data_IF_900590078232
#
_entry.id   IF_900590078232
#
_cell.length_a   1.000
_cell.length_b   1.000
_cell.length_c   1.000
_cell.angle_alpha   90.00
_cell.angle_beta   90.00
_cell.angle_gamma   90.00
#
_symmetry.space_group_name_H-M   'P 1'
#
loop_
_entity.id
_entity.type
_entity.pdbx_description
1 polymer ?
#
# COMPACT_ATOMS: atom_id res chain seq x y z
N UNK A 1 2.68 0.07 -21.54
CA UNK A 1 3.85 0.39 -21.06
C UNK A 1 3.28 1.93 -20.66
N UNK A 2 2.97 3.08 -21.25
CA UNK A 2 2.88 4.38 -20.89
C UNK A 2 1.64 4.43 -19.94
N UNK A 3 0.55 3.67 -19.79
CA UNK A 3 -0.75 2.85 -18.67
C UNK A 3 -0.07 2.24 -17.15
N UNK A 4 0.89 1.64 -17.33
CA UNK A 4 1.30 0.92 -16.40
C UNK A 4 2.41 2.04 -15.42
N UNK A 5 3.41 2.77 -16.34
CA UNK A 5 4.57 3.89 -15.97
C UNK A 5 3.22 5.05 -15.40
N UNK A 6 2.10 5.23 -15.62
CA UNK A 6 1.22 6.57 -15.45
C UNK A 6 0.42 6.20 -14.35
N UNK A 7 0.09 4.61 -14.39
CA UNK A 7 -0.50 3.87 -12.80
C UNK A 7 0.32 4.21 -11.71
N UNK A 8 1.51 3.36 -11.68
CA UNK A 8 2.43 3.38 -11.03
C UNK A 8 3.36 4.78 -10.54
N UNK A 9 3.33 5.77 -11.35
CA UNK A 9 3.70 6.92 -11.07
C UNK A 9 2.44 7.81 -10.62
N UNK A 10 1.18 7.80 -10.47
CA UNK A 10 -0.17 8.00 -9.80
C UNK A 10 -0.07 7.17 -8.32
N UNK A 11 0.22 6.22 -8.44
CA UNK A 11 0.36 5.43 -7.17
C UNK A 11 1.20 5.93 -5.80
N UNK A 12 2.39 5.85 -6.83
CA UNK A 12 3.29 6.75 -5.45
C UNK A 12 2.88 8.01 -5.08
N UNK A 13 2.67 9.13 -6.09
CA UNK A 13 2.18 10.27 -5.52
C UNK A 13 1.22 10.41 -4.74
N UNK A 14 0.19 9.54 -4.40
CA UNK A 14 -1.18 9.04 -3.57
C UNK A 14 -0.46 8.13 -2.61
N UNK A 15 0.44 7.31 -2.26
CA UNK A 15 1.61 7.32 -0.89
C UNK A 15 2.04 8.44 -0.41
N UNK A 16 2.44 9.19 -1.14
CA UNK A 16 3.32 10.53 -0.59
C UNK A 16 2.35 10.99 0.08
N UNK A 17 1.25 11.24 -0.02
CA UNK A 17 0.33 11.79 0.64
C UNK A 17 0.27 11.58 2.63
N UNK A 18 0.69 10.69 2.60
CA UNK A 18 0.75 9.97 4.03
C UNK A 18 2.24 9.63 4.28
N UNK A 19 3.33 8.96 3.22
CA UNK A 19 4.58 8.70 3.57
C UNK A 19 5.56 10.38 4.02
N UNK A 20 4.92 11.47 2.85
CA UNK A 20 5.86 12.64 3.27
C UNK A 20 5.57 13.23 4.49
N UNK A 21 4.66 13.57 5.03
CA UNK A 21 4.16 14.37 6.17
C UNK A 21 4.92 13.51 7.58
N UNK A 22 5.10 11.84 7.33
CA UNK A 22 6.11 10.80 8.06
C UNK A 22 7.95 11.33 8.21
N UNK A 23 7.85 11.46 6.86
CA UNK A 23 9.43 11.14 6.35
C UNK A 23 10.12 13.01 7.27
N UNK A 24 8.91 14.20 7.30
CA UNK A 24 8.97 15.46 7.37
C UNK A 24 9.04 15.21 8.99
N UNK A 25 8.61 14.69 9.63
CA UNK A 25 8.72 14.09 11.16
C UNK A 25 9.89 13.68 11.34
N UNK A 26 10.77 12.65 11.00
CA UNK A 26 12.26 12.21 11.36
C UNK A 26 13.38 13.07 10.29
N UNK A 27 13.07 13.83 9.43
CA UNK A 27 14.04 14.41 8.36
C UNK A 27 13.15 15.92 8.14
N UNK A 28 14.52 17.46 8.49
CA UNK A 28 13.49 18.48 7.62
C UNK A 28 14.22 19.16 6.27
N UNK A 29 15.47 17.86 6.09
CA UNK A 29 15.96 18.00 4.43
C UNK A 29 15.41 17.77 3.48
N UNK A 30 14.94 18.95 2.55
CA UNK A 30 13.37 18.31 1.74
C UNK A 30 14.46 17.52 0.13
N UNK A 31 15.85 17.41 0.63
CA UNK A 31 16.60 16.49 -0.40
C UNK A 31 16.76 15.15 -0.37
N UNK A 32 16.95 14.89 0.75
CA UNK A 32 16.37 13.40 1.25
C UNK A 32 15.42 12.89 0.59
N UNK A 33 14.58 13.46 1.07
CA UNK A 33 13.04 13.35 0.93
C UNK A 33 12.51 12.99 -0.75
N UNK A 34 13.19 13.99 -1.54
CA UNK A 34 13.06 14.29 -3.41
C UNK A 34 14.17 12.96 -3.48
N UNK A 35 15.26 12.28 -3.07
CA UNK A 35 15.76 12.00 -3.55
C UNK A 35 15.92 10.43 -2.80
N UNK A 36 14.79 10.15 -2.11
CA UNK A 36 14.39 8.77 -1.15
C UNK A 36 13.49 8.40 -2.67
N UNK A 37 12.40 9.15 -2.57
CA UNK A 37 11.06 9.13 -3.35
C UNK A 37 11.67 8.69 -4.73
N UNK A 38 12.73 9.90 -5.82
CA UNK A 38 13.26 9.64 -7.18
C UNK A 38 13.64 8.18 -6.43
N UNK A 39 14.78 7.81 -6.00
CA UNK A 39 15.32 6.28 -6.32
C UNK A 39 14.45 5.10 -6.12
N UNK A 40 13.70 5.16 -5.11
CA UNK A 40 11.97 3.84 -5.08
C UNK A 40 11.29 4.36 -6.70
N UNK A 41 11.15 4.90 -6.81
CA UNK A 41 10.77 5.21 -8.86
C UNK A 41 11.34 5.04 -9.70
N UNK A 42 13.11 5.03 -9.68
CA UNK A 42 14.04 4.48 -10.64
C UNK A 42 14.07 2.97 -10.40
N UNK A 43 14.24 2.30 -9.32
CA UNK A 43 14.34 0.86 -8.96
C UNK A 43 13.19 0.11 -9.36
N UNK A 44 12.06 0.58 -9.95
CA UNK A 44 10.77 0.09 -9.86
C UNK A 44 10.17 -0.57 -10.78
N UNK A 45 10.59 -0.21 -12.35
CA UNK A 45 10.62 -1.65 -13.19
C UNK A 45 11.05 -3.07 -12.87
N UNK A 46 12.58 -2.42 -12.27
CA UNK A 46 13.03 -4.08 -11.92
C UNK A 46 12.35 -4.74 -10.94
N UNK A 47 11.87 -4.12 -9.57
CA UNK A 47 11.06 -4.92 -8.71
C UNK A 47 9.81 -4.92 -9.22
N UNK A 48 9.17 -4.56 -9.83
CA UNK A 48 7.63 -4.85 -10.75
C UNK A 48 7.54 -5.95 -10.69
N UNK A 49 8.45 -6.37 -11.46
CA UNK A 49 8.20 -8.17 -11.66
C UNK A 49 8.81 -8.83 -11.24
N UNK A 50 9.58 -8.40 -10.20
CA UNK A 50 9.72 -9.09 -9.11
C UNK A 50 8.71 -9.14 -8.19
N UNK A 51 8.02 -8.15 -7.76
CA UNK A 51 6.49 -8.06 -7.00
C UNK A 51 5.04 -8.56 -7.48
N UNK A 52 5.06 -9.12 -8.51
CA UNK A 52 4.07 -9.33 -9.33
C UNK A 52 4.45 -10.95 -8.78
N UNK A 53 4.98 -11.38 -8.83
CA UNK A 53 5.49 -12.81 -8.40
C UNK A 53 5.30 -13.02 -6.46
N UNK A 54 5.57 -11.87 -6.29
CA UNK A 54 6.02 -11.65 -4.50
C UNK A 54 4.66 -11.65 -4.22
N UNK A 55 3.69 -10.78 -4.71
CA UNK A 55 2.32 -10.51 -4.36
C UNK A 55 1.15 -11.69 -4.36
N UNK A 56 1.77 -12.30 -5.51
CA UNK A 56 0.44 -13.62 -5.51
C UNK A 56 0.99 -14.41 -4.35
N UNK A 57 1.57 -14.32 -3.69
CA UNK A 57 2.60 -15.40 -2.61
C UNK A 57 1.89 -14.35 -1.34
N UNK A 58 1.28 -13.13 -1.58
CA UNK A 58 1.37 -12.38 -0.09
C UNK A 58 -0.40 -12.61 0.15
N UNK A 59 -1.14 -13.11 0.10
CA UNK A 59 -2.56 -13.67 -0.20
C UNK A 59 -3.28 -12.34 1.21
N UNK A 60 -2.32 -12.72 2.58
CA UNK A 60 -2.96 -12.17 3.80
C UNK A 60 -2.16 -10.66 4.26
N UNK A 61 -2.01 -10.08 2.91
CA UNK A 61 -0.93 -8.51 3.33
C UNK A 61 -2.39 -7.59 3.19
N UNK A 62 -3.23 -8.01 2.24
CA UNK A 62 -4.00 -6.49 2.69
C UNK A 62 -4.83 -6.54 3.59
N UNK A 63 -5.84 -7.88 4.33
CA UNK A 63 -5.93 -7.93 5.95
C UNK A 63 -5.21 -7.51 7.04
N UNK A 64 -4.04 -8.02 6.64
CA UNK A 64 -2.85 -7.34 7.67
C UNK A 64 -2.72 -5.79 7.88
N UNK A 65 -2.67 -5.29 6.28
CA UNK A 65 -2.73 -3.37 6.22
C UNK A 65 -4.20 -3.10 6.67
N UNK A 66 -5.12 -3.49 6.37
CA UNK A 66 -6.54 -3.36 6.83
C UNK A 66 -6.30 -3.19 8.65
N UNK A 67 -5.54 -4.37 9.42
CA UNK A 67 -5.78 -4.06 10.92
C UNK A 67 -4.46 -3.13 11.32
N UNK A 68 -3.54 -2.57 10.56
CA UNK A 68 -2.39 -1.81 10.78
C UNK A 68 -2.97 -0.13 10.24
N UNK A 69 -3.89 -0.29 9.72
CA UNK A 69 -4.50 1.26 9.13
C UNK A 69 -5.63 1.33 10.63
N UNK A 70 -6.96 0.21 10.87
CA UNK A 70 -7.56 0.68 11.61
C UNK A 70 -6.72 0.76 13.10
N UNK A 71 -5.93 -0.25 13.49
CA UNK A 71 -4.69 0.47 14.73
C UNK A 71 -3.80 2.17 14.72
N UNK A 72 -3.76 2.89 13.81
CA UNK A 72 -2.87 3.64 13.53
C UNK A 72 -4.42 4.58 13.81
N UNK A 73 -5.19 4.11 12.83
CA UNK A 73 -6.59 5.51 12.96
C UNK A 73 -7.02 5.61 14.25
N UNK A 74 -7.66 4.64 15.27
CA UNK A 74 -7.59 4.56 16.98
C UNK A 74 -6.61 5.52 17.19
N UNK A 75 -5.42 4.69 17.12
CA UNK A 75 -4.46 5.93 18.10
C UNK A 75 -4.75 7.28 17.92
N UNK A 76 -4.55 7.98 16.72
CA UNK A 76 -4.53 8.98 16.21
C UNK A 76 -5.78 9.90 16.89
N UNK A 77 -6.52 9.12 16.81
CA UNK A 77 -8.08 9.65 17.50
C UNK A 77 -7.85 9.83 18.74
N UNK A 78 -7.17 8.81 19.39
CA UNK A 78 -6.93 8.57 20.96
C UNK A 78 -5.91 10.17 21.15
N UNK A 79 -5.05 9.83 20.38
CA UNK A 79 -3.31 10.62 20.00
C UNK A 79 -3.95 12.22 20.46
N UNK A 80 -5.17 12.59 19.88
CA UNK A 80 -5.79 14.26 19.34
C UNK A 80 -6.63 14.56 20.65
N UNK A 81 -7.05 12.90 20.74
CA UNK A 81 -7.79 13.49 22.17
C UNK A 81 -7.39 13.64 23.88
N UNK A 82 -5.96 13.26 23.74
CA UNK A 82 -5.42 13.55 24.42
C UNK A 82 -4.91 14.68 24.79
N UNK A 83 -4.06 15.20 23.64
CA UNK A 83 -3.96 16.43 23.58
C UNK A 83 -4.99 17.66 23.97
N UNK A 84 -6.28 17.24 23.98
CA UNK A 84 -7.31 18.25 24.88
C UNK A 84 -7.62 18.53 25.93
N UNK A 85 -6.80 17.42 27.13
CA UNK A 85 -6.86 17.13 28.38
C UNK A 85 -7.36 15.98 29.31
N UNK A 86 -6.96 14.73 28.59
CA UNK A 86 -8.09 13.90 29.33
C UNK A 86 -6.63 12.97 29.80
N UNK A 87 -6.64 13.13 31.17
CA UNK A 87 -5.05 12.84 32.34
C UNK A 87 -4.79 11.33 31.90
N UNK A 88 -6.24 10.51 31.72
CA UNK A 88 -6.42 9.11 32.67
C UNK A 88 -5.65 8.07 31.34
N UNK A 89 -5.08 8.90 29.81
CA UNK A 89 -4.84 7.72 28.32
C UNK A 89 -3.70 7.79 28.62
N UNK A 90 -3.71 6.56 28.50
CA UNK A 90 -2.09 6.48 28.66
C UNK A 90 -0.93 6.50 27.79
N UNK A 91 0.12 7.15 27.56
CA UNK A 91 1.24 7.68 26.14
C UNK A 91 1.50 6.27 25.77
N UNK A 92 0.92 6.12 24.59
CA UNK A 92 0.82 5.01 24.01
C UNK A 92 2.70 5.34 23.55
N UNK A 93 3.65 4.70 23.88
CA UNK A 93 4.72 4.74 23.34
C UNK A 93 4.87 4.52 21.76
N UNK A 94 6.01 5.38 21.39
CA UNK A 94 6.29 4.42 19.67
C UNK A 94 6.85 3.35 19.53
N UNK A 95 7.78 2.78 20.55
CA UNK A 95 7.41 1.65 20.62
C UNK A 95 6.49 0.53 21.19
N UNK A 96 6.00 0.27 21.91
CA UNK A 96 4.73 -0.78 21.83
C UNK A 96 3.96 -0.62 20.40
N UNK A 97 3.46 0.51 19.92
CA UNK A 97 3.11 1.15 18.85
C UNK A 97 3.75 0.81 17.74
N UNK A 98 5.14 0.61 17.37
CA UNK A 98 5.89 0.18 16.88
C UNK A 98 6.39 -1.96 16.46
N UNK A 99 6.26 -2.22 18.02
CA UNK A 99 6.10 -3.63 17.95
C UNK A 99 4.75 -3.68 17.13
N UNK A 100 3.38 -3.67 18.04
CA UNK A 100 2.24 -3.90 17.27
C UNK A 100 2.19 -4.07 15.68
N UNK A 101 2.55 -3.04 15.28
CA UNK A 101 2.84 -2.86 13.75
C UNK A 101 4.11 -4.19 12.80
N UNK A 102 4.65 -4.00 13.44
CA UNK A 102 6.01 -4.99 13.40
C UNK A 102 5.09 -6.66 13.41
N UNK A 103 4.56 -6.93 14.69
CA UNK A 103 4.25 -7.71 15.09
C UNK A 103 3.05 -8.78 13.78
N UNK A 104 2.13 -7.65 13.20
CA UNK A 104 1.06 -8.17 12.29
C UNK A 104 1.81 -8.13 11.34
N UNK A 105 2.71 -7.26 10.39
CA UNK A 105 3.64 -7.70 10.14
C UNK A 105 4.33 -8.85 9.44
N UNK A 106 4.96 -9.36 10.53
CA UNK A 106 5.78 -10.72 10.55
C UNK A 106 4.75 -11.49 9.99
N UNK A 107 3.53 -11.91 11.00
CA UNK A 107 2.51 -12.82 11.34
C UNK A 107 1.87 -12.70 9.74
N UNK A 108 1.41 -11.94 9.42
CA UNK A 108 0.76 -11.66 8.05
C UNK A 108 1.75 -12.35 6.85
N UNK A 109 2.89 -12.06 7.25
CA UNK A 109 4.09 -12.33 6.08
C UNK A 109 4.22 -13.46 5.70
N UNK A 110 4.61 -14.42 7.61
CA UNK A 110 5.01 -15.56 7.20
C UNK A 110 3.53 -16.51 7.33
N UNK A 111 2.41 -16.62 7.89
CA UNK A 111 1.20 -17.14 7.67
C UNK A 111 1.24 -17.26 5.94
N UNK A 112 1.12 -16.06 5.10
CA UNK A 112 0.94 -15.79 4.26
C UNK A 112 2.30 -16.85 2.85
N UNK A 113 3.66 -16.56 3.51
CA UNK A 113 4.74 -17.75 2.89
C UNK A 113 4.29 -19.13 3.31
N UNK A 114 3.66 -19.31 4.74
CA UNK A 114 3.73 -20.57 4.94
C UNK A 114 2.45 -21.72 4.42
N UNK A 115 1.45 -20.67 3.81
CA UNK A 115 0.13 -21.51 3.12
C UNK A 115 0.63 -20.91 1.49
N UNK A 116 1.59 -20.33 0.94
CA UNK A 116 1.47 -20.49 -0.46
C UNK A 116 2.42 -22.09 -0.49
N UNK A 117 3.19 -21.95 0.59
CA UNK A 117 4.22 -23.15 0.85
C UNK A 117 3.91 -24.37 0.65
N UNK A 118 2.39 -24.37 1.24
CA UNK A 118 1.42 -25.91 1.79
C UNK A 118 0.20 -26.02 0.90
N UNK A 119 0.52 -24.94 0.07
CA UNK A 119 -1.25 -25.25 -0.77
C UNK A 119 -0.75 -24.35 -2.53
N UNK A 120 0.19 -24.44 -2.87
CA UNK A 120 0.36 -23.76 -4.55
C UNK A 120 -0.56 -23.41 -4.65
N UNK A 121 -1.65 -23.68 -5.08
CA UNK A 121 -3.14 -23.35 -5.77
C UNK A 121 -3.53 -22.41 -4.96
N UNK A 122 -3.67 -21.71 -3.62
CA UNK A 122 -3.46 -20.92 -2.92
C UNK A 122 -3.25 -19.95 -3.32
N UNK A 123 -2.31 -19.38 -4.14
CA UNK A 123 -1.62 -18.16 -4.49
C UNK A 123 -2.55 -17.56 -5.32
N UNK A 124 -2.73 -16.02 -4.88
CA UNK A 124 -3.99 -15.27 -5.92
C UNK A 124 -3.70 -15.45 -7.24
N UNK A 125 -4.01 -15.99 -7.72
CA UNK A 125 -4.22 -15.24 -8.94
C UNK A 125 -4.69 -13.97 -9.78
N UNK A 126 -3.62 -12.86 -9.06
CA UNK A 126 -4.36 -11.83 -9.47
C UNK A 126 -3.67 -11.53 -10.94
N UNK A 127 -4.67 -11.43 -11.96
CA UNK A 127 -4.61 -11.38 -12.91
C UNK A 127 -3.56 -9.91 -13.54
N UNK A 128 -2.62 -10.42 -13.92
CA UNK A 128 -1.10 -8.92 -13.94
C UNK A 128 -2.03 -8.19 -14.01
N UNK A 129 -1.89 -7.13 -13.29
CA UNK A 129 -2.01 -5.83 -13.47
C UNK A 129 -1.71 -5.08 -14.68
N UNK A 130 -0.88 -5.45 -15.58
CA UNK A 130 -1.48 -5.39 -17.28
C UNK A 130 -2.66 -5.61 -18.06
N UNK A 131 -2.90 -7.01 -17.53
CA UNK A 131 -4.37 -7.69 -18.16
C UNK A 131 -5.69 -7.12 -16.97
N UNK A 132 -5.59 -6.44 -16.06
CA UNK A 132 -6.51 -6.05 -15.32
C UNK A 132 -6.91 -4.76 -15.79
N UNK A 133 -5.64 -3.89 -16.11
CA UNK A 133 -5.62 -2.36 -16.67
C UNK A 133 -6.21 -2.44 -18.33
N UNK A 134 -5.87 -3.55 -19.19
CA UNK A 134 -6.14 -4.23 -20.37
C UNK A 134 -7.56 -4.40 -20.68
N UNK A 135 -7.97 -5.18 -19.31
CA UNK A 135 -9.62 -5.44 -19.91
C UNK A 135 -10.33 -3.94 -19.71
N UNK A 136 -10.53 -3.76 -18.43
CA UNK A 136 -10.65 -1.97 -18.24
C UNK A 136 -10.77 -0.89 -19.42
N UNK A 137 -9.57 -0.58 -20.06
CA UNK A 137 -9.32 -0.46 -21.32
C UNK A 137 -10.09 -0.89 -22.47
N UNK A 138 -10.55 -2.38 -22.09
CA UNK A 138 -11.63 -2.97 -23.86
C UNK A 138 -13.16 -2.43 -23.56
N UNK A 139 -13.36 -2.27 -21.59
CA UNK A 139 -14.61 -1.93 -21.60
C UNK A 139 -15.09 -0.74 -21.76
N UNK A 140 -14.08 0.20 -22.53
CA UNK A 140 -14.30 1.85 -22.48
C UNK A 140 -13.95 1.94 -24.06
N UNK A 141 -14.84 0.21 -24.80
CA UNK A 141 -14.74 0.42 -26.27
C UNK A 141 -16.26 1.23 -26.80
N UNK A 142 -16.23 1.48 -28.71
CA UNK A 142 -16.85 2.77 -28.87
C UNK A 142 -18.82 1.95 -29.02
N UNK A 143 -19.25 1.75 -28.01
CA UNK A 143 -20.59 0.98 -28.31
C UNK A 143 -21.64 2.15 -27.88
N UNK A 144 -21.01 3.68 -27.21
CA UNK A 144 -21.55 4.23 -26.83
C UNK A 144 -22.13 5.66 -27.69
N UNK A 145 -21.55 5.27 -29.03
CA UNK A 145 -21.72 6.50 -29.95
C UNK A 145 -23.10 5.91 -30.88
N UNK A 146 -23.56 4.73 -30.85
CA UNK A 146 -24.34 4.04 -31.72
C UNK A 146 -25.79 4.29 -31.29
N UNK A 147 -25.74 4.76 -29.53
CA UNK A 147 -27.30 4.96 -29.01
C UNK A 147 -27.71 6.35 -28.76
N UNK A 148 -27.44 7.34 -30.02
CA UNK A 148 -28.03 8.61 -29.99
C UNK A 148 -28.60 9.07 -31.50
N UNK A 149 -28.19 7.76 -32.94
CA UNK A 149 -28.92 8.03 -33.72
C UNK A 149 -30.08 6.97 -33.96
N UNK A 150 -31.37 7.28 -33.53
CA UNK A 150 -32.82 6.85 -33.85
C UNK A 150 -33.51 7.86 -32.91
#
# INVERSE_FOLDING_TARGET
MLVVMLAIGTTDILFALDSIPAIFGLTKEPFLVFAANAFALMGLRQLYFLLGGLLNRLIYLDIGLAIILAFIGVKLILEALHGQGVKWAPEIGIVPSLTIIVSVLAVTTFLSLRKVKRDPSAAKHLPDAATSAASAARDVGPDGVDALEE
#
